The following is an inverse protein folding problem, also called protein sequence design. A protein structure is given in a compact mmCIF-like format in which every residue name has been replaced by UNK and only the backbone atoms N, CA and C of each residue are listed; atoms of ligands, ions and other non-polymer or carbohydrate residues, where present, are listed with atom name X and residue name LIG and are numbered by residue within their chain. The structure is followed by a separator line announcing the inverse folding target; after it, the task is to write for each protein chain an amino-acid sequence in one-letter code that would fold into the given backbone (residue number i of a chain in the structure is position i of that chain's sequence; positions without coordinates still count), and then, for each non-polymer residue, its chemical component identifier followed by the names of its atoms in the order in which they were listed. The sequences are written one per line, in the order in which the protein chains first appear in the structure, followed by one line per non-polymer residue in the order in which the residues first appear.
data_IF_036416807938
#
_entry.id   IF_036416807938
#
_cell.length_a   1.000
_cell.length_b   1.000
_cell.length_c   1.000
_cell.angle_alpha   90.00
_cell.angle_beta   90.00
_cell.angle_gamma   90.00
#
_symmetry.space_group_name_H-M   'P 1'
#
loop_
_entity.id
_entity.type
_entity.pdbx_description
1 polymer ?
#
# COMPACT_ATOMS: atom_id res chain seq x y z
N UNK A 1 -0.24 -8.43 0.43
CA UNK A 1 -1.16 -7.69 0.01
C UNK A 1 -1.97 -8.65 -0.31
N UNK A 2 -3.73 -8.69 -0.02
CA UNK A 2 -4.66 -9.05 0.04
C UNK A 2 -5.55 -9.67 -1.56
N UNK A 3 -6.22 -10.00 -1.38
CA UNK A 3 -6.88 -10.62 -3.31
C UNK A 3 -7.98 -9.74 -3.74
N UNK A 4 -8.70 -8.95 -2.78
CA UNK A 4 -9.99 -7.65 -2.81
C UNK A 4 -8.15 -6.30 -3.77
N UNK A 5 -6.88 -6.15 -3.06
CA UNK A 5 -6.71 -4.97 -3.62
C UNK A 5 -5.82 -5.44 -4.71
N UNK A 6 -5.29 -7.04 -5.31
CA UNK A 6 -4.74 -7.79 -6.44
C UNK A 6 -5.43 -7.72 -6.95
N UNK A 7 -6.94 -7.70 -7.23
CA UNK A 7 -8.00 -8.00 -8.34
C UNK A 7 -8.36 -6.39 -8.83
N UNK A 8 -8.61 -5.15 -7.89
CA UNK A 8 -8.56 -3.90 -8.15
C UNK A 8 -6.83 -3.40 -9.41
N UNK A 9 -6.07 -3.78 -8.67
CA UNK A 9 -5.22 -3.50 -9.37
C UNK A 9 -4.24 -4.15 -11.06
N UNK A 10 -5.29 -5.14 -10.65
CA UNK A 10 -5.01 -6.14 -12.09
C UNK A 10 -6.47 -6.11 -12.84
N UNK A 11 -7.45 -5.02 -12.56
CA UNK A 11 -8.73 -5.34 -13.39
C UNK A 11 -8.62 -4.64 -14.40
N UNK A 12 -7.54 -3.53 -14.69
CA UNK A 12 -7.13 -2.86 -16.27
C UNK A 12 -5.82 -2.90 -16.65
N UNK A 13 -6.02 -4.25 -17.58
CA UNK A 13 -5.16 -4.70 -18.50
C UNK A 13 -4.37 -3.73 -18.40
N UNK A 14 -3.18 -3.25 -18.72
CA UNK A 14 -2.17 -2.91 -19.68
C UNK A 14 -2.04 -1.30 -19.06
N UNK A 15 -2.79 -1.33 -17.37
CA UNK A 15 -3.13 -0.06 -16.94
C UNK A 15 -1.50 0.22 -15.72
N UNK A 16 -0.80 1.38 -15.86
CA UNK A 16 0.82 1.61 -15.12
C UNK A 16 0.99 0.98 -13.89
N UNK A 17 2.03 0.05 -14.00
CA UNK A 17 2.20 -1.05 -13.15
C UNK A 17 1.83 -2.16 -12.61
N UNK A 18 0.56 -2.61 -13.50
CA UNK A 18 -0.01 -3.99 -13.80
C UNK A 18 1.35 -5.10 -13.71
N UNK A 19 2.15 -5.20 -14.81
CA UNK A 19 3.32 -5.95 -14.89
C UNK A 19 4.57 -5.95 -14.09
N UNK A 20 4.44 -4.99 -13.42
CA UNK A 20 5.55 -4.85 -12.31
C UNK A 20 4.84 -5.69 -10.88
N UNK A 21 3.55 -5.51 -10.73
CA UNK A 21 3.31 -6.22 -9.87
C UNK A 21 2.82 -7.68 -10.36
N UNK A 22 2.43 -7.68 -11.38
CA UNK A 22 2.99 -9.64 -12.04
C UNK A 22 4.00 -10.45 -11.55
N UNK A 23 5.11 -8.94 -12.33
CA UNK A 23 6.18 -9.57 -11.82
C UNK A 23 6.84 -10.03 -10.46
N UNK A 24 6.28 -8.98 -9.52
CA UNK A 24 6.72 -9.17 -8.15
C UNK A 24 5.73 -10.21 -7.33
N UNK A 25 4.58 -10.82 -8.10
CA UNK A 25 3.85 -12.15 -7.55
C UNK A 25 4.39 -12.96 -8.30
N UNK A 26 5.28 -13.54 -9.45
CA UNK A 26 5.65 -14.53 -10.15
C UNK A 26 7.30 -14.60 -9.57
N UNK A 27 7.93 -13.72 -9.26
CA UNK A 27 9.19 -13.81 -8.61
C UNK A 27 9.02 -14.15 -7.43
N UNK A 28 7.86 -14.14 -6.47
CA UNK A 28 7.55 -14.18 -4.68
C UNK A 28 8.09 -13.09 -4.21
N UNK A 29 8.38 -12.03 -4.52
CA UNK A 29 8.70 -10.35 -3.79
C UNK A 29 7.51 -10.26 -2.95
N UNK A 30 6.45 -10.19 -3.72
CA UNK A 30 4.66 -9.90 -3.59
C UNK A 30 3.92 -10.95 -3.30
N UNK A 31 3.66 -11.69 -1.91
CA UNK A 31 2.92 -12.43 -1.78
C UNK A 31 1.18 -12.56 -1.76
N UNK A 32 0.37 -12.72 -2.31
CA UNK A 32 -1.07 -12.75 -1.77
C UNK A 32 -1.49 -13.59 -0.79
N UNK A 33 -1.62 -12.83 0.26
CA UNK A 33 -2.88 -13.75 1.24
C UNK A 33 -4.47 -13.59 1.10
N UNK A 34 -5.57 -14.68 1.84
CA UNK A 34 -6.76 -14.74 1.47
C UNK A 34 -7.56 -13.65 1.89
N UNK A 35 -8.30 -12.58 1.45
CA UNK A 35 -8.88 -12.11 1.85
C UNK A 35 -9.22 -12.38 3.47
N UNK A 36 -9.42 -11.55 4.46
CA UNK A 36 -10.17 -11.66 5.38
C UNK A 36 -11.72 -12.25 5.27
N UNK A 37 -12.50 -13.11 6.09
CA UNK A 37 -14.07 -13.66 5.40
C UNK A 37 -14.93 -12.15 5.81
N UNK A 38 -15.72 -11.75 4.92
CA UNK A 38 -16.38 -10.80 5.07
C UNK A 38 -16.95 -10.23 6.11
N UNK A 39 -17.59 -11.37 6.93
CA UNK A 39 -18.39 -10.89 8.76
C UNK A 39 -17.11 -10.37 9.55
N UNK A 40 -16.26 -9.92 9.26
CA UNK A 40 -15.58 -9.46 10.44
C UNK A 40 -16.26 -8.14 10.60
N UNK A 41 -16.56 -7.78 11.48
CA UNK A 41 -17.06 -6.78 12.38
C UNK A 41 -16.02 -5.14 11.75
N UNK A 42 -14.75 -5.72 12.22
CA UNK A 42 -13.93 -4.77 11.49
C UNK A 42 -14.01 -4.74 10.34
N UNK A 43 -13.76 -5.17 9.16
CA UNK A 43 -14.10 -5.08 7.86
C UNK A 43 -15.31 -3.94 7.24
N UNK A 44 -16.56 -4.73 8.10
CA UNK A 44 -17.70 -3.49 7.85
C UNK A 44 -17.73 -2.48 8.52
N UNK A 45 -16.56 -1.84 9.63
CA UNK A 45 -16.90 -0.97 10.12
C UNK A 45 -15.53 0.11 9.45
N UNK A 46 -14.83 -0.24 8.49
CA UNK A 46 -13.75 -0.11 8.13
C UNK A 46 -14.52 0.70 6.98
N UNK A 47 -15.57 0.01 6.15
CA UNK A 47 -16.21 -0.33 4.79
C UNK A 47 -16.84 0.85 4.79
N UNK A 48 -17.82 1.96 6.15
CA UNK A 48 -17.92 3.04 5.76
C UNK A 48 -17.54 4.15 5.82
N UNK A 49 -15.99 4.33 5.77
CA UNK A 49 -15.24 4.95 5.61
C UNK A 49 -13.72 5.03 4.14
N UNK A 50 -13.81 4.01 4.09
CA UNK A 50 -12.78 3.27 3.15
C UNK A 50 -13.53 2.73 2.08
N UNK A 51 -12.60 2.49 0.95
CA UNK A 51 -12.93 1.43 -0.06
C UNK A 51 -12.61 -0.02 0.35
N UNK A 52 -13.14 -1.21 -0.30
CA UNK A 52 -13.00 -2.51 0.38
C UNK A 52 -11.76 -2.76 0.06
N UNK A 53 -11.01 -2.16 -0.80
CA UNK A 53 -9.29 -2.90 -0.83
C UNK A 53 -8.53 -2.22 0.37
N UNK A 54 -8.90 -1.27 0.65
CA UNK A 54 -8.27 -0.59 2.04
C UNK A 54 -9.11 -1.33 3.45
N UNK A 55 -9.88 -1.39 2.88
CA UNK A 55 -10.43 -2.11 4.67
C UNK A 55 -10.13 -3.58 4.62
N UNK A 56 -9.62 -4.53 3.74
CA UNK A 56 -8.81 -5.53 4.08
C UNK A 56 -7.56 -5.46 3.92
N UNK A 57 -6.95 -4.57 3.20
CA UNK A 57 -5.84 -4.20 3.76
C UNK A 57 -5.41 -3.94 4.83
N UNK A 58 -6.17 -3.67 5.92
CA UNK A 58 -5.99 -2.82 7.20
C UNK A 58 -6.27 -3.90 7.85
N UNK A 59 -7.60 -4.24 7.68
CA UNK A 59 -7.97 -5.58 8.65
C UNK A 59 -6.77 -6.90 8.76
N UNK A 60 -5.82 -7.33 7.24
CA UNK A 60 -5.09 -8.28 7.03
C UNK A 60 -3.70 -7.69 8.05
N UNK A 61 -3.53 -6.66 7.77
CA UNK A 61 -2.29 -5.73 8.31
C UNK A 61 -2.29 -6.20 10.10
N UNK A 62 -3.58 -5.45 10.41
CA UNK A 62 -3.83 -6.04 11.83
C UNK A 62 -3.53 -7.31 12.99
N UNK A 63 -4.09 -8.32 11.25
CA UNK A 63 -4.16 -9.80 12.08
C UNK A 63 -2.74 -10.44 11.77
N UNK A 64 -2.03 -9.78 11.24
CA UNK A 64 -0.35 -10.43 11.29
C UNK A 64 0.58 -9.14 11.94
N UNK A 65 0.17 -8.80 12.88
CA UNK A 65 0.82 -7.34 13.22
C UNK A 65 2.19 -7.17 12.27
N UNK A 66 1.87 -6.84 10.94
CA UNK A 66 2.33 -6.20 9.62
C UNK A 66 2.92 -4.16 10.02
N UNK A 67 3.47 -4.52 9.63
CA UNK A 67 4.05 -2.96 9.04
C UNK A 67 3.34 -2.44 7.60
N UNK A 68 2.21 -1.64 8.05
CA UNK A 68 1.45 -1.33 6.81
C UNK A 68 1.77 0.13 6.20
N UNK A 69 1.55 -0.48 4.48
CA UNK A 69 2.08 0.47 3.65
C UNK A 69 1.10 0.74 3.03
N UNK A 70 1.06 2.49 3.06
CA UNK A 70 -0.71 3.30 2.96
C UNK A 70 -0.04 5.11 2.56
N UNK A 71 -0.10 5.25 1.61
CA UNK A 71 -0.42 6.94 0.97
C UNK A 71 -1.50 7.72 1.35
N UNK A 72 -2.51 7.04 1.25
CA UNK A 72 -3.68 7.66 0.91
C UNK A 72 -4.09 8.00 2.20
N UNK A 73 -4.72 8.99 2.84
CA UNK A 73 -4.87 10.08 4.03
C UNK A 73 -5.65 8.92 5.11
N UNK A 74 -7.05 9.16 4.21
CA UNK A 74 -8.30 8.52 5.17
C UNK A 74 -7.79 7.10 5.66
N UNK A 75 -7.53 6.49 4.44
CA UNK A 75 -6.65 5.05 5.11
C UNK A 75 -5.60 4.80 6.19
N UNK A 76 -4.66 6.07 5.69
CA UNK A 76 -3.83 6.18 7.14
C UNK A 76 -4.10 6.75 8.72
N UNK A 77 -5.20 7.73 8.64
CA UNK A 77 -6.10 7.89 9.59
C UNK A 77 -6.51 6.90 10.38
N UNK A 78 -7.50 6.06 9.14
CA UNK A 78 -8.28 4.72 10.12
C UNK A 78 -7.36 3.69 10.26
N UNK A 79 -6.29 3.45 10.31
CA UNK A 79 -4.68 2.49 10.47
C UNK A 79 -4.24 3.08 11.86
N UNK A 80 -3.85 4.17 11.77
CA UNK A 80 -3.41 4.85 12.63
C UNK A 80 -3.94 4.83 14.38
N UNK A 81 -5.38 4.95 14.00
CA UNK A 81 -6.88 4.56 15.03
C UNK A 81 -6.44 3.18 15.10
N UNK A 82 -6.74 2.42 14.50
CA UNK A 82 -6.43 1.10 14.83
C UNK A 82 -5.02 0.40 15.42
N UNK A 83 -4.32 1.21 15.86
CA UNK A 83 -3.04 1.02 16.33
C UNK A 83 -2.09 0.19 15.26
N UNK A 84 -2.10 0.38 14.46
CA UNK A 84 -0.89 0.09 13.50
C UNK A 84 -0.01 1.03 12.85
N UNK A 85 1.59 -0.30 12.64
CA UNK A 85 2.92 0.33 12.81
C UNK A 85 2.19 0.66 10.96
N UNK A 86 2.59 1.88 10.91
CA UNK A 86 2.56 2.32 9.63
C UNK A 86 3.87 2.85 8.58
N UNK A 87 3.87 3.00 7.09
CA UNK A 87 5.05 3.47 6.50
C UNK A 87 4.13 3.91 5.28
N UNK A 88 4.75 5.04 4.80
CA UNK A 88 4.36 5.52 3.43
C UNK A 88 5.60 5.06 2.26
N UNK A 89 5.42 5.14 0.99
CA UNK A 89 6.10 4.93 -0.02
C UNK A 89 7.51 6.34 0.05
N UNK A 90 7.13 7.46 0.79
CA UNK A 90 8.00 8.07 0.51
C UNK A 90 9.14 7.83 1.99
N UNK A 91 8.29 7.51 3.04
CA UNK A 91 9.72 7.13 3.79
C UNK A 91 9.99 6.00 3.72
N UNK A 92 9.52 4.62 2.77
CA UNK A 92 10.46 3.89 2.34
C UNK A 92 11.61 4.24 1.33
N UNK A 93 11.51 5.11 0.62
CA UNK A 93 12.51 5.65 -0.21
C UNK A 93 13.57 6.16 0.84
N UNK A 94 12.84 6.96 2.00
CA UNK A 94 13.98 7.88 2.86
C UNK A 94 14.62 6.54 3.79
N UNK A 95 14.82 5.89 3.99
CA UNK A 95 14.85 4.06 4.98
C UNK A 95 15.99 3.53 3.86
N UNK A 96 15.63 3.25 2.37
CA UNK A 96 16.42 2.90 1.37
C UNK A 96 17.66 3.47 1.00
N UNK A 97 17.48 5.02 0.91
CA UNK A 97 18.38 5.78 0.92
C UNK A 97 19.60 5.43 2.42
N UNK A 98 18.98 5.99 3.69
CA UNK A 98 19.61 5.69 4.64
C UNK A 98 20.89 4.40 5.18
N UNK A 99 19.78 3.34 4.40
CA UNK A 99 20.37 1.90 4.26
C UNK A 99 21.59 1.86 3.24
N UNK A 100 21.80 3.04 2.23
CA UNK A 100 22.96 2.60 1.10
C UNK A 100 22.44 2.25 0.15
N UNK A 101 21.24 1.70 -0.14
CA UNK A 101 20.89 0.80 -1.11
C UNK A 101 20.04 1.93 -2.43
N UNK A 102 20.19 3.08 -1.99
CA UNK A 102 19.53 4.22 -3.36
C UNK A 102 20.77 5.39 -2.71
N UNK A 103 21.40 5.96 -3.74
CA UNK A 103 22.28 6.77 -3.53
C UNK A 103 21.99 8.50 -3.24
N UNK A 104 20.70 8.51 -4.39
CA UNK A 104 19.07 9.87 -4.19
C UNK A 104 18.17 8.98 -4.41
N UNK A 105 17.49 9.84 -3.84
CA UNK A 105 15.27 9.56 -4.21
C UNK A 105 15.13 10.14 -4.61
N UNK A 106 15.62 11.21 -5.42
CA UNK A 106 14.97 12.38 -6.24
C UNK A 106 14.77 11.84 -7.45
N UNK A 107 15.04 10.70 -7.92
CA UNK A 107 14.87 10.31 -9.61
C UNK A 107 13.52 9.47 -9.30
N UNK A 108 13.53 8.76 -8.20
CA UNK A 108 12.08 8.07 -7.61
C UNK A 108 11.11 8.91 -7.11
N UNK A 109 11.21 9.70 -6.91
CA UNK A 109 10.64 10.82 -6.45
C UNK A 109 9.62 11.27 -7.75
N UNK A 110 11.06 11.48 -8.77
CA UNK A 110 10.50 12.62 -9.81
C UNK A 110 9.92 11.83 -10.87
N UNK A 111 10.16 10.32 -10.53
CA UNK A 111 9.07 9.01 -11.51
C UNK A 111 7.86 8.85 -11.25
N UNK A 112 7.66 8.84 -9.82
CA UNK A 112 6.30 8.65 -9.41
C UNK A 112 5.72 9.85 -9.70
N UNK A 113 5.73 11.44 -9.20
CA UNK A 113 4.94 12.25 -10.02
C UNK A 113 5.00 12.35 -11.40
N UNK A 114 5.90 12.20 -11.99
CA UNK A 114 5.49 11.58 -13.31
C UNK A 114 4.41 10.36 -13.80
N UNK A 115 4.16 9.63 -13.26
CA UNK A 115 3.35 8.73 -13.14
C UNK A 115 1.72 8.91 -12.60
N UNK A 116 1.80 10.55 -11.86
CA UNK A 116 0.55 10.98 -11.23
C UNK A 116 0.38 11.18 -10.08
N UNK A 117 1.32 10.41 -9.16
CA UNK A 117 1.94 10.55 -7.62
C UNK A 117 2.18 11.81 -7.04
N UNK A 118 0.87 12.83 -6.09
CA UNK A 118 0.74 14.08 -5.35
C UNK A 118 1.52 13.18 -4.11
N UNK A 119 2.63 14.15 -3.46
CA UNK A 119 3.16 14.64 -2.48
C UNK A 119 2.90 15.64 -2.03
N UNK A 120 2.37 15.47 -0.55
CA UNK A 120 1.67 17.16 0.21
C UNK A 120 3.34 18.22 0.39
N UNK A 121 3.33 18.80 -0.22
CA UNK A 121 4.95 19.78 -0.44
C UNK A 121 5.28 20.17 0.70
N UNK A 122 5.11 19.31 2.38
CA UNK A 122 5.48 19.74 3.34
C UNK A 122 6.52 18.66 3.66
N UNK A 123 6.77 17.32 2.53
CA UNK A 123 7.67 16.57 3.00
C UNK A 123 8.56 16.41 1.63
N UNK A 124 9.37 17.51 1.21
CA UNK A 124 10.20 17.53 0.29
C UNK A 124 11.34 18.68 0.40
#
# INVERSE_FOLDING_TARGET
MDETVRNECLAKQGAPGSDAILMAISNNTLQIKPDLPGQDQLISLLSTCLDKGEAQAIALAKKNDALFLIDEKMGRAAAERMGLNITGSLALLIKAKRAGLLETIKPAITRLQNDGYRYSGRLV
#
